data_IF_233979617622
#
_entry.id   IF_233979617622
#
_cell.length_a   1.000
_cell.length_b   1.000
_cell.length_c   1.000
_cell.angle_alpha   90.00
_cell.angle_beta   90.00
_cell.angle_gamma   90.00
#
_symmetry.space_group_name_H-M   'P 1'
#
loop_
_entity.id
_entity.type
_entity.pdbx_description
1 polymer ?
#
# COMPACT_ATOMS: atom_id res chain seq x y z
N UNK A 1 -1.79 -3.35 19.03
CA UNK A 1 -0.82 -3.93 18.53
C UNK A 1 -0.61 -4.15 17.39
N UNK A 2 -0.54 -3.78 16.10
CA UNK A 2 -0.93 -3.72 15.17
C UNK A 2 -0.65 -4.49 14.38
N UNK A 3 -2.23 -5.42 13.91
CA UNK A 3 -2.70 -6.13 12.65
C UNK A 3 -2.07 -5.91 11.35
N UNK A 4 -0.43 -5.65 11.46
CA UNK A 4 -0.05 -6.12 10.19
C UNK A 4 -0.16 -7.06 9.08
N UNK A 5 -1.01 -7.35 8.26
CA UNK A 5 -1.25 -8.72 7.67
C UNK A 5 -0.18 -9.16 6.56
N UNK A 6 0.36 -7.84 5.77
CA UNK A 6 1.41 -8.48 5.11
C UNK A 6 2.33 -6.93 5.03
N UNK A 7 3.62 -7.47 5.17
CA UNK A 7 4.85 -6.40 4.92
C UNK A 7 5.79 -6.88 4.53
N UNK A 8 6.49 -6.25 3.67
CA UNK A 8 8.11 -6.49 2.54
C UNK A 8 8.65 -4.90 2.10
N UNK A 9 9.82 -5.12 2.06
CA UNK A 9 11.26 -4.39 2.04
C UNK A 9 11.72 -4.58 0.58
N UNK A 10 11.45 -3.89 -0.08
CA UNK A 10 11.98 -4.10 -2.25
C UNK A 10 13.02 -2.48 -2.08
N UNK A 11 14.64 -2.87 -1.86
CA UNK A 11 15.11 -1.90 -2.27
C UNK A 11 15.02 -1.03 -0.68
N UNK A 12 14.97 0.50 -1.11
CA UNK A 12 14.29 1.17 0.01
C UNK A 12 13.27 1.73 -0.02
N UNK A 13 11.84 1.09 -0.23
CA UNK A 13 10.76 0.84 -0.03
C UNK A 13 10.52 -0.19 1.07
N UNK A 14 9.47 0.17 2.22
CA UNK A 14 9.01 -1.54 3.01
C UNK A 14 7.81 -1.03 2.78
N UNK A 15 6.88 -1.85 1.53
CA UNK A 15 5.01 -2.30 1.40
C UNK A 15 4.26 -2.67 2.46
N UNK A 16 3.49 -2.62 2.94
CA UNK A 16 2.91 -2.92 3.79
C UNK A 16 1.02 -2.52 3.35
N UNK A 17 0.78 -4.11 4.38
CA UNK A 17 -1.19 -3.61 4.17
C UNK A 17 -1.61 -3.44 5.89
N UNK A 18 -2.40 -2.41 5.71
CA UNK A 18 -3.01 -2.04 7.25
C UNK A 18 -4.28 -1.92 6.93
N UNK A 19 -5.33 -2.59 8.04
CA UNK A 19 -6.45 -1.96 8.31
C UNK A 19 -6.81 -0.76 8.87
N UNK A 20 -7.01 0.05 8.00
CA UNK A 20 -7.17 1.18 9.02
C UNK A 20 -8.98 1.60 9.42
N UNK A 21 -8.89 2.52 10.34
CA UNK A 21 -9.92 2.55 10.87
C UNK A 21 -11.01 3.43 9.86
N UNK A 22 -12.30 2.80 9.68
CA UNK A 22 -13.31 3.00 8.33
C UNK A 22 -12.95 4.89 8.18
N UNK A 23 -13.01 5.64 9.23
CA UNK A 23 -12.98 7.18 9.29
C UNK A 23 -11.89 7.88 8.05
N UNK A 24 -10.69 7.24 8.75
CA UNK A 24 -9.19 7.32 7.60
C UNK A 24 -9.57 6.39 6.40
N UNK A 25 -9.97 5.67 6.00
CA UNK A 25 -10.25 5.01 4.90
C UNK A 25 -11.17 6.52 3.85
N UNK A 26 -12.24 6.58 4.47
CA UNK A 26 -13.31 7.52 3.78
C UNK A 26 -12.69 8.89 3.86
N UNK A 27 -11.57 9.38 4.29
CA UNK A 27 -10.92 10.70 4.04
C UNK A 27 -9.57 10.56 3.37
N UNK A 28 -9.26 9.38 3.08
CA UNK A 28 -7.89 9.63 2.16
C UNK A 28 -8.03 9.53 0.90
N UNK A 29 -9.08 10.47 0.35
CA UNK A 29 -9.32 10.89 -1.01
C UNK A 29 -8.92 10.35 -2.03
N UNK A 30 -8.18 9.21 -2.02
CA UNK A 30 -8.04 8.11 -3.58
C UNK A 30 -8.77 7.44 -4.23
N UNK A 31 -9.65 8.22 -4.97
CA UNK A 31 -10.60 7.47 -5.89
C UNK A 31 -9.97 6.06 -6.80
N UNK A 32 -10.39 5.05 -6.36
CA UNK A 32 -10.24 3.92 -6.66
C UNK A 32 -10.33 2.94 -6.30
N UNK A 33 -11.48 1.89 -5.96
CA UNK A 33 -11.38 0.46 -6.18
C UNK A 33 -12.00 0.44 -4.72
N UNK A 34 -12.57 1.20 -3.87
CA UNK A 34 -12.81 0.87 -2.47
C UNK A 34 -13.69 1.26 -1.78
N UNK A 35 -14.63 0.33 -1.19
CA UNK A 35 -15.77 0.60 -0.52
C UNK A 35 -15.94 1.25 0.25
N UNK A 36 -17.45 0.80 1.57
CA UNK A 36 -16.96 1.88 2.90
C UNK A 36 -16.15 1.44 3.87
N UNK A 37 -15.25 0.60 3.87
CA UNK A 37 -14.53 -0.49 4.54
C UNK A 37 -13.50 -0.98 3.70
N UNK A 38 -12.11 -1.14 4.12
CA UNK A 38 -11.40 -2.14 3.55
C UNK A 38 -9.78 -1.79 3.71
N UNK A 39 -8.79 -2.52 3.02
CA UNK A 39 -7.58 -2.43 3.58
C UNK A 39 -7.03 -1.41 2.73
N UNK A 40 -5.65 -0.85 3.09
CA UNK A 40 -4.84 -0.14 2.52
C UNK A 40 -3.59 -0.47 2.06
N UNK A 41 -3.23 -0.58 0.86
CA UNK A 41 -1.35 -0.98 0.59
C UNK A 41 -0.81 0.36 0.85
N UNK A 42 0.31 0.69 1.47
CA UNK A 42 1.18 1.36 2.00
C UNK A 42 2.59 1.52 1.45
N UNK A 43 3.34 2.16 1.06
CA UNK A 43 4.74 2.16 1.53
C UNK A 43 5.46 3.18 2.46
N UNK A 44 6.53 2.90 2.47
CA UNK A 44 7.49 3.76 4.08
C UNK A 44 8.96 3.56 3.02
N UNK A 45 9.52 5.06 3.27
CA UNK A 45 10.41 5.01 2.40
C UNK A 45 11.97 5.07 3.60
N UNK A 46 12.33 3.80 3.51
CA UNK A 46 13.56 3.51 5.02
C UNK A 46 14.74 4.84 5.07
N UNK A 47 15.03 5.20 3.88
CA UNK A 47 15.85 6.67 3.77
C UNK A 47 15.06 7.83 4.52
N UNK A 48 13.93 8.07 4.53
CA UNK A 48 13.26 9.03 5.16
C UNK A 48 12.05 8.11 6.28
N UNK A 49 12.14 7.82 7.33
CA UNK A 49 11.41 7.27 8.26
C UNK A 49 9.91 8.42 8.31
N UNK A 50 10.92 9.48 8.65
CA UNK A 50 10.36 10.65 9.36
C UNK A 50 9.28 11.07 8.45
N UNK A 51 9.15 11.16 7.11
CA UNK A 51 8.50 11.78 6.11
C UNK A 51 6.51 10.97 6.27
N UNK A 52 6.58 9.77 6.81
CA UNK A 52 5.62 8.79 7.19
C UNK A 52 5.60 7.91 6.25
N UNK A 53 4.06 7.37 6.03
CA UNK A 53 3.47 6.54 5.02
C UNK A 53 3.36 6.95 4.04
N UNK A 54 3.27 6.34 2.91
CA UNK A 54 2.28 6.64 1.42
C UNK A 54 1.54 6.09 1.08
N UNK A 55 0.25 6.10 0.63
CA UNK A 55 -1.13 5.58 0.74
C UNK A 55 -0.55 5.14 -0.82
N UNK A 56 -0.55 3.97 -1.59
CA UNK A 56 -0.46 3.15 -2.65
C UNK A 56 -1.40 2.80 -3.36
N UNK A 57 -2.46 2.18 -2.48
CA UNK A 57 -3.80 1.47 -3.39
C UNK A 57 -4.79 1.42 -2.23
N UNK A 58 -6.50 1.22 -2.38
CA UNK A 58 -7.16 1.09 -1.47
C UNK A 58 -7.93 -0.32 -1.81
N UNK A 59 -7.93 -1.28 -0.93
CA UNK A 59 -8.99 -2.33 -1.12
C UNK A 59 -10.10 -2.56 -0.70
N UNK A 60 -10.84 -3.05 -1.04
CA UNK A 60 -12.35 -3.85 -0.38
C UNK A 60 -12.22 -4.64 0.39
N UNK A 61 -11.15 -5.64 -0.12
CA UNK A 61 -11.29 -7.19 0.43
C UNK A 61 -9.77 -7.56 0.87
N UNK A 62 -9.43 -8.40 1.59
CA UNK A 62 -8.08 -8.60 2.03
C UNK A 62 -7.11 -9.51 1.03
N UNK A 63 -8.00 -10.29 0.02
CA UNK A 63 -7.61 -11.23 -1.38
C UNK A 63 -7.09 -10.40 -2.16
N UNK A 64 -8.15 -8.64 -2.71
CA UNK A 64 -7.35 -8.10 -3.22
C UNK A 64 -6.43 -6.66 -3.19
N UNK A 65 -6.43 -6.46 -1.60
CA UNK A 65 -5.09 -5.75 -1.33
C UNK A 65 -4.23 -6.50 -1.26
N UNK A 66 -4.14 -8.52 -1.06
CA UNK A 66 -2.87 -8.93 -1.27
C UNK A 66 -2.49 -9.30 -2.44
N UNK A 67 -3.64 -9.30 -3.67
CA UNK A 67 -3.14 -8.85 -5.50
C UNK A 67 -2.55 -7.76 -5.29
N UNK A 68 -2.76 -6.87 -5.18
CA UNK A 68 -1.93 -5.18 -5.63
C UNK A 68 -0.73 -5.41 -4.30
N UNK A 69 -0.83 -6.10 -3.37
CA UNK A 69 0.54 -5.84 -2.86
C UNK A 69 1.74 -6.59 -3.67
N UNK A 70 0.94 -8.21 -4.23
CA UNK A 70 1.79 -8.60 -4.70
C UNK A 70 1.76 -8.34 -6.28
N UNK A 71 1.81 -7.43 -6.92
CA UNK A 71 1.43 -6.33 -7.92
C UNK A 71 3.32 -5.92 -7.70
N UNK A 72 2.71 -4.80 -6.87
CA UNK A 72 3.74 -3.94 -6.53
C UNK A 72 4.84 -4.36 -6.00
N UNK A 73 5.01 -5.31 -5.06
CA UNK A 73 6.11 -5.85 -4.39
C UNK A 73 6.84 -6.51 -5.89
N UNK A 74 6.25 -7.41 -6.81
CA UNK A 74 6.72 -7.59 -8.14
C UNK A 74 7.65 -7.07 -9.18
N UNK A 75 6.41 -5.48 -8.72
CA UNK A 75 6.68 -4.42 -9.81
C UNK A 75 8.09 -3.88 -9.28
N UNK A 76 8.32 -3.51 -8.71
CA UNK A 76 9.82 -3.10 -7.74
C UNK A 76 11.20 -3.89 -7.51
N UNK A 77 10.58 -5.33 -7.77
CA UNK A 77 11.47 -6.16 -8.01
C UNK A 77 12.14 -6.39 -9.20
N UNK A 78 11.52 -6.58 -10.14
CA UNK A 78 11.66 -6.02 -11.27
C UNK A 78 11.74 -5.17 -12.50
N UNK A 79 11.98 -3.89 -11.31
CA UNK A 79 12.76 -2.85 -12.14
C UNK A 79 11.74 -2.30 -12.75
N UNK A 80 10.54 -3.05 -13.64
CA UNK A 80 9.89 -2.08 -14.92
C UNK A 80 9.53 -1.01 -14.17
N UNK A 81 9.39 0.30 -14.09
CA UNK A 81 9.29 1.21 -14.00
C UNK A 81 9.03 1.58 -16.04
N UNK A 82 7.78 1.44 -15.96
CA UNK A 82 7.70 2.38 -17.51
C UNK A 82 7.67 3.71 -17.54
N UNK A 83 8.98 4.30 -17.26
CA UNK A 83 8.75 5.98 -17.69
C UNK A 83 7.79 5.80 -19.00
N UNK A 84 6.46 6.41 -19.06
CA UNK A 84 6.14 7.15 -19.74
C UNK A 84 6.34 8.63 -19.35
N UNK A 85 7.21 8.87 -20.42
CA UNK A 85 7.83 10.16 -21.10
C UNK A 85 6.28 11.31 -21.87
#
# INVERSE_FOLDING_TARGET
>A
MDELFLSETVGDATIFVSPLADRVYRQSGVQGLGGSQGFFVCAQRNSNPAAGFEILAKASSIDNAQLIFNALVSSLRNGTIHQFA
#
